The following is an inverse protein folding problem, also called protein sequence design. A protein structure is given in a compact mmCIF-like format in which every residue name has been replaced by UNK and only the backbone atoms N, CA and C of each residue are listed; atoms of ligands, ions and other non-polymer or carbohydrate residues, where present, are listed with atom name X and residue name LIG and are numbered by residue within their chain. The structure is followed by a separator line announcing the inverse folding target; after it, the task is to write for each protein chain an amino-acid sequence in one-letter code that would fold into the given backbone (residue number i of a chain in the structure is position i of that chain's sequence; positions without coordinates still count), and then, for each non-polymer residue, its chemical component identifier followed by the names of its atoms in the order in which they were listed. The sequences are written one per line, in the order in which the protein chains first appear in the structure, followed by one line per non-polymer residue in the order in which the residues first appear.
data_IF_648126103811
#
_entry.id   IF_648126103811
#
_cell.length_a   1.000
_cell.length_b   1.000
_cell.length_c   1.000
_cell.angle_alpha   90.00
_cell.angle_beta   90.00
_cell.angle_gamma   90.00
#
_symmetry.space_group_name_H-M   'P 1'
#
loop_
_entity.id
_entity.type
_entity.pdbx_description
1 polymer ?
#
# COMPACT_ATOMS: atom_id res chain seq x y z
N UNK A 1 -9.72 -18.78 7.76
CA UNK A 1 -9.35 -17.52 7.20
C UNK A 1 -9.71 -17.22 6.18
N UNK A 2 -10.68 -15.77 6.58
CA UNK A 2 -10.92 -15.28 5.46
C UNK A 2 -10.23 -15.16 4.25
N UNK A 3 -9.16 -14.54 4.18
CA UNK A 3 -8.40 -14.76 2.65
C UNK A 3 -6.44 -14.62 3.38
N UNK A 4 -5.62 -15.20 2.43
CA UNK A 4 -4.14 -15.47 3.28
C UNK A 4 -3.45 -14.27 3.03
N UNK A 5 -2.66 -13.71 4.32
CA UNK A 5 -2.06 -12.79 4.16
C UNK A 5 -0.29 -12.67 3.79
N UNK A 6 -0.40 -14.05 3.87
CA UNK A 6 1.36 -14.71 3.65
C UNK A 6 1.79 -14.26 2.34
N UNK A 7 0.66 -15.19 1.48
CA UNK A 7 1.02 -14.67 0.27
C UNK A 7 1.53 -13.19 -0.58
N UNK A 8 0.33 -12.24 -0.04
CA UNK A 8 0.55 -10.87 -0.33
C UNK A 8 1.83 -9.72 0.33
N UNK A 9 1.89 -10.78 1.86
CA UNK A 9 3.04 -9.89 2.35
C UNK A 9 4.21 -10.92 1.70
N UNK A 10 4.79 -11.94 0.94
CA UNK A 10 5.51 -12.56 -0.11
C UNK A 10 6.22 -11.69 -1.26
N UNK A 11 4.82 -11.18 -2.00
CA UNK A 11 4.80 -10.78 -2.73
C UNK A 11 5.44 -9.26 -3.24
N UNK A 12 4.94 -8.34 -1.75
CA UNK A 12 5.75 -7.51 -1.30
C UNK A 12 6.85 -7.32 -0.93
N UNK A 13 7.30 -8.55 -0.45
CA UNK A 13 8.57 -8.35 0.05
C UNK A 13 9.43 -8.33 -1.39
N UNK A 14 9.64 -9.50 -2.18
CA UNK A 14 9.91 -9.70 -3.39
C UNK A 14 9.88 -8.54 -4.14
N UNK A 15 9.22 -7.70 -4.23
CA UNK A 15 8.74 -6.48 -5.33
C UNK A 15 9.50 -5.58 -4.74
N UNK A 16 9.98 -5.46 -3.62
CA UNK A 16 11.00 -4.35 -2.76
C UNK A 16 11.70 -4.73 -1.88
N UNK A 17 13.34 -5.26 -2.78
CA UNK A 17 13.78 -5.78 -2.34
C UNK A 17 15.51 -4.25 -2.35
N UNK A 18 15.29 -3.84 -3.38
CA UNK A 18 16.04 -2.83 -3.72
C UNK A 18 16.48 -2.13 -2.32
N UNK A 19 18.05 -1.71 -1.98
CA UNK A 19 18.05 -0.83 -0.49
C UNK A 19 18.11 0.38 -1.04
N UNK A 20 18.23 1.19 -2.75
CA UNK A 20 18.16 2.30 -2.50
C UNK A 20 16.47 2.73 -2.33
N UNK A 21 15.80 1.56 -3.00
CA UNK A 21 14.54 2.05 -2.69
C UNK A 21 13.77 2.32 -1.62
N UNK A 22 14.71 1.15 -0.78
CA UNK A 22 13.58 1.19 0.57
C UNK A 22 13.93 3.02 1.14
N UNK A 23 14.94 2.64 0.95
CA UNK A 23 16.26 4.41 1.50
C UNK A 23 15.08 5.58 1.17
N UNK A 24 15.04 5.46 0.03
CA UNK A 24 14.42 6.97 -0.15
C UNK A 24 12.40 6.85 -0.34
N UNK A 25 12.01 6.00 0.04
CA UNK A 25 10.56 5.87 0.20
C UNK A 25 10.64 6.23 1.50
N UNK A 26 11.46 6.26 2.59
CA UNK A 26 11.84 6.09 3.63
C UNK A 26 10.83 5.46 4.58
N UNK A 27 10.19 5.73 6.22
CA UNK A 27 9.16 4.67 6.86
C UNK A 27 8.15 5.00 6.32
N UNK A 28 7.38 3.41 6.10
CA UNK A 28 6.09 3.49 6.06
C UNK A 28 5.82 2.08 6.75
N UNK A 29 4.59 1.99 7.50
CA UNK A 29 4.01 1.42 7.85
C UNK A 29 2.76 0.53 7.33
N UNK A 30 3.32 -0.57 6.92
CA UNK A 30 2.29 -1.36 5.87
C UNK A 30 1.56 -2.43 6.82
N UNK A 31 0.55 -2.71 7.19
CA UNK A 31 -0.35 -3.30 8.05
C UNK A 31 -1.01 -3.96 7.22
N UNK A 32 -0.75 -5.54 7.22
CA UNK A 32 -1.54 -6.91 6.84
C UNK A 32 -2.22 -7.62 7.35
N UNK A 33 -3.39 -8.12 7.52
CA UNK A 33 -4.51 -8.85 7.98
C UNK A 33 -5.68 -9.56 7.40
N UNK A 34 -5.34 -11.19 7.66
CA UNK A 34 -6.27 -11.98 6.73
C UNK A 34 -7.86 -12.37 7.19
N UNK A 35 -7.92 -11.70 8.01
CA UNK A 35 -8.93 -11.57 8.58
C UNK A 35 -9.62 -10.35 9.26
N UNK A 36 -10.54 -10.16 9.56
CA UNK A 36 -11.26 -8.66 10.29
C UNK A 36 -11.09 -8.74 11.78
N UNK A 37 -10.24 -10.04 12.68
CA UNK A 37 -9.77 -9.61 13.71
C UNK A 37 -8.97 -8.88 14.04
N UNK A 38 -8.50 -8.54 12.84
CA UNK A 38 -7.10 -7.33 12.53
C UNK A 38 -6.09 -7.30 13.77
N UNK A 39 -5.59 -8.75 13.53
CA UNK A 39 -4.71 -9.36 14.67
C UNK A 39 -2.85 -8.02 13.44
N UNK A 40 -2.88 -7.80 12.66
CA UNK A 40 -2.28 -7.37 12.03
C UNK A 40 -2.77 -5.49 12.12
N UNK A 41 -3.34 -5.11 12.54
CA UNK A 41 -3.61 -3.59 12.70
C UNK A 41 -4.06 -2.96 11.82
N UNK A 42 -4.38 -3.86 10.88
CA UNK A 42 -4.54 -2.91 9.54
C UNK A 42 -4.92 -1.69 9.48
N UNK A 43 -6.07 -1.22 10.54
CA UNK A 43 -6.37 -0.10 10.14
C UNK A 43 -5.59 1.12 10.89
N UNK A 44 -4.65 0.70 11.38
CA UNK A 44 -3.68 1.81 12.45
C UNK A 44 -2.57 1.98 11.44
N UNK A 45 -1.99 1.44 10.46
CA UNK A 45 -1.24 1.41 9.52
C UNK A 45 -1.13 2.40 8.51
N UNK A 46 -0.13 3.37 8.23
CA UNK A 46 -0.63 4.08 6.85
C UNK A 46 -0.70 3.44 5.35
N UNK A 47 -0.63 2.19 5.27
CA UNK A 47 -1.36 1.35 4.29
C UNK A 47 -1.88 0.31 5.21
N UNK A 48 -2.94 0.16 4.93
CA UNK A 48 -3.90 -1.18 5.53
C UNK A 48 -4.41 -2.10 4.43
N UNK A 49 -4.02 -3.12 4.87
CA UNK A 49 -4.83 -4.28 4.07
C UNK A 49 -5.26 -5.66 4.70
N UNK A 50 -6.51 -6.08 4.55
CA UNK A 50 -7.31 -6.48 5.20
C UNK A 50 -8.05 -7.54 3.77
N UNK A 51 -7.67 -8.76 3.89
CA UNK A 51 -7.79 -9.97 3.83
C UNK A 51 -9.81 -10.26 3.80
N UNK A 52 -10.49 -10.77 2.84
CA UNK A 52 -12.19 -11.07 3.25
C UNK A 52 -12.10 -12.21 1.81
N UNK A 53 -12.42 -13.37 2.60
CA UNK A 53 -13.49 -14.36 1.78
C UNK A 53 -14.72 -13.76 0.91
N UNK A 54 -14.90 -14.07 0.00
CA UNK A 54 -16.08 -14.04 -0.67
C UNK A 54 -16.64 -15.27 -1.84
N UNK A 55 -17.43 -15.86 -1.96
CA UNK A 55 -17.50 -17.21 -2.89
C UNK A 55 -16.43 -18.23 -3.03
N UNK A 56 -15.52 -18.26 -1.99
CA UNK A 56 -14.01 -19.03 -2.38
C UNK A 56 -12.97 -18.16 -2.67
N UNK A 57 -13.22 -17.02 -3.38
CA UNK A 57 -12.08 -16.31 -3.71
C UNK A 57 -11.94 -15.28 -2.75
N UNK A 58 -10.52 -15.23 -3.26
CA UNK A 58 -9.68 -14.14 -2.51
C UNK A 58 -9.58 -12.63 -2.12
N UNK A 59 -10.46 -11.48 -1.57
CA UNK A 59 -10.37 -10.49 -1.83
C UNK A 59 -10.16 -9.46 -0.76
N UNK A 60 -8.91 -8.17 -0.97
CA UNK A 60 -8.43 -7.48 -0.34
C UNK A 60 -8.59 -5.91 -0.64
N UNK A 61 -9.43 -5.58 0.91
CA UNK A 61 -9.66 -4.46 1.21
C UNK A 61 -8.44 -3.22 1.36
N UNK A 62 -8.22 -2.25 0.89
CA UNK A 62 -7.15 -1.70 1.24
C UNK A 62 -7.45 0.11 1.76
N UNK A 63 -6.88 0.17 3.02
CA UNK A 63 -7.09 1.50 3.61
C UNK A 63 -6.09 2.40 3.78
N UNK A 64 -6.26 3.63 3.80
CA UNK A 64 -4.72 4.81 3.63
C UNK A 64 -5.04 5.84 4.85
N UNK A 65 -3.94 5.91 5.47
CA UNK A 65 -3.95 7.15 6.12
C UNK A 65 -4.19 6.92 7.63
N UNK A 66 -4.09 5.21 7.80
CA UNK A 66 -3.74 5.05 9.57
C UNK A 66 -2.79 5.24 9.75
N UNK A 67 -3.25 5.64 11.39
CA UNK A 67 -1.77 6.15 12.52
C UNK A 67 -2.61 5.52 13.62
N UNK A 68 -0.76 4.96 14.37
CA UNK A 68 -0.93 4.10 15.61
C UNK A 68 -0.80 4.69 16.56
N UNK A 69 -0.61 6.24 16.86
CA UNK A 69 -0.10 7.23 18.14
C UNK A 69 1.23 7.62 17.85
N UNK A 70 1.94 6.52 17.07
CA UNK A 70 3.62 6.69 17.24
C UNK A 70 4.30 8.22 16.98
N UNK A 71 5.37 8.33 17.13
CA UNK A 71 6.00 9.32 16.62
C UNK A 71 6.20 9.42 15.22
N UNK A 72 6.52 8.27 14.74
CA UNK A 72 6.13 8.87 12.99
C UNK A 72 4.94 8.50 12.69
N UNK A 73 3.80 8.10 12.70
CA UNK A 73 2.42 8.17 12.43
C UNK A 73 1.98 9.49 12.91
N UNK A 74 1.79 10.10 13.85
CA UNK A 74 1.22 11.11 14.14
C UNK A 74 0.05 10.81 14.98
N UNK A 75 -0.64 12.08 15.63
CA UNK A 75 -2.01 11.33 16.28
C UNK A 75 -2.65 10.22 15.26
N UNK A 76 -3.00 9.31 17.06
CA UNK A 76 -3.88 7.91 16.12
C UNK A 76 -4.85 8.22 16.08
N UNK A 77 -5.50 7.67 14.16
CA UNK A 77 -6.81 8.02 13.33
C UNK A 77 -6.57 6.57 12.25
N UNK A 78 -8.07 6.12 12.31
CA UNK A 78 -8.12 4.83 11.22
C UNK A 78 -8.00 4.99 10.08
N UNK A 79 -7.14 4.31 9.51
CA UNK A 79 -7.48 4.34 7.78
C UNK A 79 -8.50 4.50 6.94
N UNK A 80 -9.13 5.19 6.28
CA UNK A 80 -9.71 4.80 5.25
C UNK A 80 -9.62 4.23 3.95
N UNK A 81 -11.17 3.19 4.13
CA UNK A 81 -10.92 2.50 3.09
C UNK A 81 -10.71 3.03 1.17
N UNK A 82 -10.10 2.80 0.86
CA UNK A 82 -9.90 3.05 -1.05
C UNK A 82 -11.26 3.21 -1.99
N UNK A 83 -11.73 1.84 -1.41
CA UNK A 83 -13.45 1.66 -2.51
C UNK A 83 -13.52 -0.12 -2.53
N UNK A 84 -14.25 -0.04 -3.66
CA UNK A 84 -14.52 -1.73 -3.40
C UNK A 84 -13.06 -2.43 -3.42
N UNK A 85 -13.28 -3.82 -2.72
CA UNK A 85 -12.11 -4.69 -2.81
C UNK A 85 -11.31 -5.04 -3.83
N UNK A 86 -9.54 -5.22 -3.91
CA UNK A 86 -9.28 -5.54 -5.00
C UNK A 86 -9.23 -7.50 -5.01
N UNK A 87 -8.71 -7.77 -6.12
CA UNK A 87 -8.46 -9.39 -6.06
C UNK A 87 -6.61 -9.49 -5.64
N UNK A 88 -6.46 -10.70 -5.34
CA UNK A 88 -4.91 -10.83 -5.08
C UNK A 88 -4.37 -10.03 -6.13
N UNK A 89 -3.98 -10.38 -6.99
CA UNK A 89 -3.00 -10.23 -8.22
C UNK A 89 -3.20 -8.45 -8.54
N UNK A 90 -4.02 -7.70 -7.80
CA UNK A 90 -4.51 -6.15 -7.61
C UNK A 90 -3.55 -5.89 -7.11
N UNK A 91 -3.22 -6.43 -5.92
CA UNK A 91 -2.79 -5.94 -4.41
C UNK A 91 -1.26 -5.24 -4.87
N UNK A 92 -0.14 -5.71 -5.07
CA UNK A 92 0.89 -5.52 -5.29
C UNK A 92 0.85 -4.17 -6.49
N UNK A 93 0.14 -3.99 -7.30
CA UNK A 93 0.28 -2.84 -8.23
C UNK A 93 -0.63 -1.40 -7.72
N UNK A 94 -1.46 -1.54 -6.71
CA UNK A 94 -2.07 -0.90 -5.80
C UNK A 94 -1.34 -0.17 -5.08
N UNK A 95 -0.05 -1.10 -4.65
CA UNK A 95 0.82 -0.36 -3.29
C UNK A 95 1.38 0.43 -4.07
N UNK A 96 2.18 -0.36 -5.52
CA UNK A 96 3.39 0.45 -6.13
C UNK A 96 2.35 1.84 -6.65
N UNK A 97 1.07 1.95 -7.30
CA UNK A 97 0.35 3.17 -7.59
C UNK A 97 0.05 4.14 -6.31
N UNK A 98 0.20 3.74 -5.23
CA UNK A 98 0.07 4.57 -3.81
C UNK A 98 1.44 5.39 -3.54
N UNK A 99 2.17 4.22 -3.65
CA UNK A 99 3.71 4.40 -3.24
C UNK A 99 4.44 5.75 -4.35
N UNK A 100 3.86 5.63 -5.66
CA UNK A 100 4.57 6.23 -6.77
C UNK A 100 3.77 7.83 -6.73
N UNK A 101 1.97 7.42 -6.30
CA UNK A 101 1.62 8.72 -6.27
C UNK A 101 2.28 9.50 -5.16
N UNK A 102 2.63 9.12 -3.91
CA UNK A 102 3.71 9.30 -3.14
C UNK A 102 4.84 9.98 -3.35
N UNK A 103 6.14 8.93 -4.01
CA UNK A 103 7.04 10.05 -4.98
C UNK A 103 6.79 11.29 -5.30
N UNK A 104 5.57 11.02 -6.56
CA UNK A 104 5.43 12.00 -7.15
C UNK A 104 4.77 13.41 -6.83
N UNK A 105 3.98 13.31 -5.39
CA UNK A 105 3.73 14.00 -4.86
C UNK A 105 4.79 14.89 -3.53
N UNK A 106 5.46 13.94 -2.90
CA UNK A 106 5.99 14.25 -1.72
C UNK A 106 7.02 15.88 -1.84
N UNK A 107 7.26 16.23 -0.70
CA UNK A 107 8.28 17.52 -0.48
C UNK A 107 9.51 16.78 -0.23
N UNK A 108 10.70 17.79 -0.40
CA UNK A 108 11.79 17.11 0.52
C UNK A 108 11.86 16.39 1.50
N UNK A 109 12.49 15.53 1.99
CA UNK A 109 12.39 14.80 3.34
C UNK A 109 11.05 14.74 3.92
N UNK A 110 9.49 14.70 3.25
CA UNK A 110 8.58 14.35 3.52
C UNK A 110 8.06 13.13 3.39
N UNK A 111 7.71 12.50 4.83
CA UNK A 111 6.78 11.38 4.80
C UNK A 111 5.71 10.76 4.40
N UNK A 112 5.71 9.77 4.14
CA UNK A 112 4.55 9.04 3.23
C UNK A 112 3.25 9.65 4.10
N UNK A 113 3.55 9.47 5.32
CA UNK A 113 1.77 9.73 5.68
C UNK A 113 1.34 11.32 6.10
N UNK A 114 2.80 12.32 6.30
CA UNK A 114 2.62 13.42 6.11
C UNK A 114 2.42 14.16 4.54
N UNK A 115 2.48 13.85 3.73
CA UNK A 115 2.54 13.46 2.59
C UNK A 115 0.84 13.33 2.20
N UNK A 116 0.83 12.49 2.72
CA UNK A 116 -0.99 11.61 2.41
C UNK A 116 -1.84 12.88 2.95
N UNK A 117 -1.74 13.36 4.53
CA UNK A 117 -1.96 14.08 5.29
C UNK A 117 -2.48 15.86 4.52
N UNK A 118 -1.22 16.03 3.56
CA UNK A 118 -1.02 17.35 3.02
C UNK A 118 -1.66 17.26 1.91
N UNK A 119 -1.73 15.82 0.79
CA UNK A 119 -2.40 15.44 -0.70
C UNK A 119 -3.93 15.51 -0.72
N UNK A 120 -4.31 14.68 0.59
CA UNK A 120 -5.88 13.99 0.64
C UNK A 120 -5.34 12.77 -0.11
N UNK A 121 -6.37 12.22 0.47
CA UNK A 121 -7.40 10.74 -0.17
C UNK A 121 -7.45 10.67 -1.51
N UNK A 122 -7.99 11.78 -2.15
CA UNK A 122 -8.79 11.52 -3.74
C UNK A 122 -7.23 11.63 -4.24
N UNK A 123 -6.28 11.72 -4.41
CA UNK A 123 -5.22 11.23 -5.35
C UNK A 123 -4.42 9.77 -5.40
N UNK A 124 -4.18 9.65 -4.04
CA UNK A 124 -3.67 7.81 -3.22
C UNK A 124 -5.31 7.35 -3.92
N UNK A 125 -6.29 7.32 -3.80
CA UNK A 125 -7.98 6.57 -4.22
C UNK A 125 -7.64 6.42 -5.62
N UNK A 126 -7.49 7.29 -6.40
CA UNK A 126 -7.41 7.42 -8.03
C UNK A 126 -6.19 6.53 -7.95
N UNK A 127 -5.21 7.15 -8.27
CA UNK A 127 -4.24 5.96 -8.48
C UNK A 127 -4.03 4.30 -7.96
N UNK A 128 -4.70 4.01 -6.45
CA UNK A 128 -4.85 2.96 -6.12
C UNK A 128 -5.88 2.10 -7.35
N UNK A 129 -7.27 2.91 -7.40
CA UNK A 129 -8.00 2.06 -8.31
C UNK A 129 -7.93 2.06 -10.14
N UNK A 130 -6.62 3.18 -10.40
CA UNK A 130 -5.88 2.84 -12.11
C UNK A 130 -5.06 1.20 -11.75
N UNK A 131 -5.03 0.79 -10.96
CA UNK A 131 -4.43 -0.33 -11.04
C UNK A 131 -5.29 -1.81 -11.48
N UNK A 132 -6.71 -1.60 -11.33
CA UNK A 132 -7.74 -2.38 -11.25
C UNK A 132 -7.21 -3.00 -12.60
N UNK A 133 -7.10 -4.53 -12.67
CA UNK A 133 -6.99 -5.61 -13.39
C UNK A 133 -8.59 -5.71 -14.16
N UNK A 134 -8.93 -6.13 -15.23
CA UNK A 134 -9.62 -6.78 -16.42
C UNK A 134 -10.56 -7.87 -15.50
N UNK A 135 -9.66 -9.01 -15.38
CA UNK A 135 -9.87 -10.21 -14.90
C UNK A 135 -9.06 -9.72 -13.15
N UNK A 136 -9.56 -10.30 -12.17
CA UNK A 136 -9.28 -10.11 -11.09
C UNK A 136 -8.20 -11.61 -10.17
N UNK A 137 -8.49 -12.53 -10.83
CA UNK A 137 -8.14 -13.93 -10.66
C UNK A 137 -7.57 -14.44 -11.69
N UNK A 138 -7.42 -14.45 -12.74
CA UNK A 138 -6.49 -15.39 -13.80
C UNK A 138 -4.84 -15.01 -13.77
N UNK A 139 -4.59 -15.83 -14.35
CA UNK A 139 -2.42 -15.40 -13.73
C UNK A 139 -2.04 -14.56 -14.48
N UNK A 140 -2.26 -13.39 -14.61
CA UNK A 140 -1.76 -12.38 -15.51
C UNK A 140 -0.16 -12.33 -14.37
N UNK A 141 0.89 -12.70 -14.56
CA UNK A 141 1.93 -12.64 -14.57
C UNK A 141 2.48 -11.15 -14.41
N UNK A 142 2.69 -10.85 -13.08
CA UNK A 142 3.49 -9.12 -12.61
C UNK A 142 2.96 -8.04 -13.34
N UNK A 143 2.46 -7.26 -12.95
CA UNK A 143 2.51 -5.62 -13.34
C UNK A 143 3.92 -5.32 -13.42
N UNK A 144 4.39 -4.76 -14.69
CA UNK A 144 5.82 -4.07 -14.72
C UNK A 144 6.19 -3.64 -13.38
N UNK A 145 7.22 -3.58 -12.70
CA UNK A 145 7.92 -2.66 -11.76
C UNK A 145 8.30 -1.36 -12.70
N UNK A 146 8.12 -0.12 -12.71
CA UNK A 146 8.86 1.08 -13.60
C UNK A 146 9.75 1.08 -12.50
N UNK A 147 11.04 1.35 -13.19
CA UNK A 147 12.43 1.15 -12.73
C UNK A 147 12.83 2.85 -12.07
N UNK A 148 12.07 3.52 -12.20
CA UNK A 148 11.82 4.83 -11.77
C UNK A 148 12.28 5.18 -10.09
N UNK A 149 13.37 4.78 -9.55
CA UNK A 149 14.12 5.05 -8.76
C UNK A 149 14.71 6.39 -8.54
N UNK A 150 14.35 7.77 -8.24
CA UNK A 150 15.27 8.78 -8.38
C UNK A 150 16.36 8.66 -7.68
N UNK A 151 17.09 8.12 -8.69
CA UNK A 151 18.79 8.23 -8.45
C UNK A 151 19.32 9.96 -8.25
N UNK A 152 19.34 10.61 -6.98
CA UNK A 152 20.45 11.78 -7.22
C UNK A 152 19.31 13.04 -7.03
N UNK A 153 19.22 13.56 -6.13
CA UNK A 153 19.64 15.09 -5.82
C UNK A 153 19.94 15.13 -4.23
N UNK A 154 21.00 14.87 -3.94
CA UNK A 154 22.11 14.61 -2.83
C UNK A 154 23.76 14.45 -3.12
N UNK A 155 24.11 14.32 -4.16
CA UNK A 155 25.51 14.85 -4.10
C UNK A 155 25.96 16.17 -4.97
N UNK A 156 25.64 17.59 -4.19
CA UNK A 156 26.53 18.66 -4.44
C UNK A 156 26.60 19.47 -3.24
#
# INVERSE_FOLDING_TARGET
ANARSIPIAAQLTERYQDMDELHDLGEIDLHISGCINSCGHHHSGHIGILGVDKDGKEWYQVSLGGSDGSSLSGAAVPGKVVGPSFGALEVPGVIEAVLDTFRAQRMQGETFIDCFKRVGMDAFKTAANSARLADKHEDLHTLPKAPGYAKDVQEA
#
